data_IF_723495598304
#
_entry.id   IF_723495598304
#
_cell.length_a   1.000
_cell.length_b   1.000
_cell.length_c   1.000
_cell.angle_alpha   90.00
_cell.angle_beta   90.00
_cell.angle_gamma   90.00
#
_symmetry.space_group_name_H-M   'P 1'
#
loop_
_entity.id
_entity.type
_entity.pdbx_description
1 polymer ?
#
# COMPACT_ATOMS: atom_id res chain seq x y z
N UNK A 1 -6.01 -23.80 1.53
CA UNK A 1 -5.14 -22.93 2.05
C UNK A 1 -4.48 -22.97 3.26
N UNK A 2 -5.30 -24.60 4.08
CA UNK A 2 -4.52 -24.92 5.38
C UNK A 2 -2.84 -25.10 4.63
N UNK A 3 -2.89 -26.38 4.37
CA UNK A 3 -1.45 -26.64 3.26
C UNK A 3 0.03 -25.92 2.90
N UNK A 4 -0.26 -24.35 2.85
CA UNK A 4 0.72 -23.35 2.35
C UNK A 4 0.72 -22.54 3.84
N UNK A 5 0.04 -22.91 5.14
CA UNK A 5 0.17 -22.13 6.15
C UNK A 5 1.11 -22.72 6.92
N UNK A 6 2.02 -21.96 7.48
CA UNK A 6 2.99 -22.59 8.86
C UNK A 6 2.10 -22.77 9.72
N UNK A 7 1.90 -23.90 10.28
CA UNK A 7 1.73 -24.37 11.86
C UNK A 7 1.93 -23.13 12.80
N UNK A 8 1.04 -22.96 14.06
CA UNK A 8 1.47 -22.29 15.28
C UNK A 8 1.70 -20.80 14.70
N UNK A 9 2.22 -20.30 13.27
CA UNK A 9 2.29 -18.91 13.19
C UNK A 9 0.74 -18.06 13.00
N UNK A 10 1.19 -16.92 13.90
CA UNK A 10 0.27 -16.01 13.90
C UNK A 10 0.46 -14.90 12.50
N UNK A 11 -0.86 -15.04 11.35
CA UNK A 11 -0.49 -14.01 10.70
C UNK A 11 -1.85 -12.48 10.69
N UNK A 12 -0.97 -11.68 10.15
CA UNK A 12 -1.87 -10.11 10.56
C UNK A 12 -3.01 -10.38 9.05
N UNK A 13 -4.09 -9.40 9.28
CA UNK A 13 -5.55 -9.33 8.76
C UNK A 13 -4.57 -8.43 7.26
N UNK A 14 -4.96 -9.30 6.09
CA UNK A 14 -4.62 -8.61 5.02
C UNK A 14 -5.35 -7.83 4.46
N UNK A 15 -6.75 -7.72 4.99
CA UNK A 15 -7.91 -7.20 4.75
C UNK A 15 -7.47 -5.22 5.65
N UNK A 16 -6.38 -5.55 5.95
CA UNK A 16 -5.95 -3.90 6.76
C UNK A 16 -5.54 -3.10 6.01
N UNK A 17 -5.59 -3.40 4.74
CA UNK A 17 -5.30 -2.61 3.52
C UNK A 17 -6.72 -1.81 3.02
N UNK A 18 -7.86 -2.30 3.19
CA UNK A 18 -8.77 -2.18 2.42
C UNK A 18 -9.89 -1.96 3.59
N UNK A 19 -10.07 -1.73 5.05
CA UNK A 19 -10.92 -1.93 5.30
C UNK A 19 -12.41 -1.06 5.63
N UNK A 20 -12.19 0.48 4.50
CA UNK A 20 -13.38 0.84 4.14
C UNK A 20 -13.93 0.01 3.36
N UNK A 21 -13.14 -0.32 2.55
CA UNK A 21 -14.37 -0.91 1.27
C UNK A 21 -14.47 -2.38 1.85
N UNK A 22 -14.36 -3.03 2.60
CA UNK A 22 -14.39 -4.40 3.52
C UNK A 22 -15.49 -4.11 4.37
N UNK A 23 -15.21 -4.00 5.53
CA UNK A 23 -16.50 -3.27 6.68
C UNK A 23 -17.23 -2.42 6.33
N UNK A 24 -18.48 -2.47 7.10
CA UNK A 24 -19.79 -1.69 6.78
C UNK A 24 -19.44 -1.28 8.41
N UNK A 25 -19.48 -1.55 10.12
CA UNK A 25 -19.16 -0.94 11.14
C UNK A 25 -17.76 -1.40 11.27
N UNK A 26 -16.84 -0.47 11.55
CA UNK A 26 -15.70 -0.44 12.08
C UNK A 26 -15.28 1.34 12.64
N UNK A 27 -14.30 1.26 13.62
CA UNK A 27 -13.58 2.72 13.82
C UNK A 27 -12.25 2.65 12.81
N UNK A 28 -13.15 3.33 11.29
CA UNK A 28 -12.29 3.56 10.94
C UNK A 28 -11.32 5.01 11.15
N UNK A 29 -12.12 5.85 11.78
CA UNK A 29 -11.31 6.96 12.10
C UNK A 29 -9.11 7.05 13.15
N UNK A 30 -10.03 5.85 13.96
CA UNK A 30 -9.15 5.28 14.93
C UNK A 30 -7.96 4.46 13.81
N UNK A 31 -8.46 3.80 12.98
CA UNK A 31 -7.72 3.16 11.94
C UNK A 31 -6.69 3.76 11.18
N UNK A 32 -7.28 4.53 10.52
CA UNK A 32 -6.29 5.57 9.52
C UNK A 32 -5.42 6.75 10.61
N UNK A 33 -6.14 7.05 11.90
CA UNK A 33 -4.99 7.55 12.68
C UNK A 33 -3.93 6.85 13.05
N UNK A 34 -3.89 5.32 13.28
CA UNK A 34 -2.42 4.61 13.47
C UNK A 34 -1.81 4.58 12.54
N UNK A 35 -2.69 4.39 11.55
CA UNK A 35 -1.92 3.85 10.00
C UNK A 35 -1.42 4.90 9.19
N UNK A 36 -1.60 6.20 9.35
CA UNK A 36 -1.12 7.38 9.91
C UNK A 36 0.44 7.66 10.75
N UNK A 37 0.91 7.18 11.35
CA UNK A 37 1.62 7.35 12.54
C UNK A 37 2.79 6.18 12.11
N UNK A 38 2.27 5.53 11.39
CA UNK A 38 3.49 4.46 10.90
C UNK A 38 4.76 5.43 9.73
N UNK A 39 4.04 6.30 9.36
CA UNK A 39 4.35 7.60 8.06
C UNK A 39 5.02 9.02 8.96
N UNK A 40 4.40 9.80 9.82
CA UNK A 40 4.65 10.76 10.37
C UNK A 40 5.95 10.95 10.70
N UNK A 41 7.03 11.56 10.37
CA UNK A 41 8.45 12.04 10.99
C UNK A 41 8.94 11.17 10.26
N UNK A 42 8.91 10.14 9.08
CA UNK A 42 9.77 9.31 8.25
C UNK A 42 10.24 9.76 7.41
N UNK A 43 11.09 9.44 6.38
CA UNK A 43 11.65 9.33 5.45
C UNK A 43 11.09 8.45 4.53
N UNK A 44 9.98 8.46 3.61
CA UNK A 44 9.66 7.50 2.89
C UNK A 44 9.40 7.05 1.23
N UNK A 45 10.13 6.30 1.21
CA UNK A 45 9.37 5.89 -0.89
C UNK A 45 8.30 5.32 -1.11
N UNK A 46 7.40 5.90 -1.91
CA UNK A 46 6.16 4.63 -2.54
C UNK A 46 6.44 4.43 -2.99
N UNK A 47 6.22 3.00 -3.28
CA UNK A 47 6.31 2.36 -4.50
C UNK A 47 5.14 1.78 -5.19
N UNK A 48 4.46 2.27 -6.54
CA UNK A 48 2.95 2.41 -6.41
C UNK A 48 2.37 2.24 -7.97
N UNK A 49 1.30 1.56 -8.60
CA UNK A 49 1.32 1.95 -10.50
C UNK A 49 1.04 3.09 -10.64
N UNK A 50 1.43 3.52 -11.85
CA UNK A 50 1.67 4.71 -12.40
C UNK A 50 0.21 5.52 -12.25
N UNK A 51 -1.35 4.54 -11.59
CA UNK A 51 -2.33 5.05 -12.01
C UNK A 51 -3.03 5.69 -10.86
N UNK A 52 -2.26 5.05 -9.49
CA UNK A 52 -2.67 4.55 -8.40
C UNK A 52 -3.47 5.97 -7.81
N UNK A 53 -2.52 6.89 -7.75
CA UNK A 53 -2.38 8.62 -7.32
C UNK A 53 -3.59 9.56 -8.43
N UNK A 54 -3.83 8.73 -9.52
CA UNK A 54 -4.20 9.87 -10.56
C UNK A 54 -5.52 10.48 -10.07
N UNK A 55 -6.19 9.71 -9.17
CA UNK A 55 -7.76 10.29 -8.90
C UNK A 55 -7.87 10.11 -7.48
N UNK A 56 -6.55 10.58 -6.57
CA UNK A 56 -7.08 10.19 -5.11
C UNK A 56 -6.36 11.80 -4.29
N UNK A 57 -7.38 11.93 -3.35
CA UNK A 57 -7.96 13.61 -3.48
C UNK A 57 -7.05 14.16 -1.92
N UNK A 58 -7.36 12.94 -1.24
CA UNK A 58 -7.04 12.87 0.19
C UNK A 58 -6.12 11.89 0.23
N UNK A 59 -4.29 12.39 0.70
CA UNK A 59 -3.51 11.49 0.94
C UNK A 59 -3.66 11.17 2.75
N UNK A 60 -2.98 9.97 2.50
CA UNK A 60 -2.72 9.25 4.12
C UNK A 60 -1.33 9.52 4.17
N UNK A 61 -0.43 10.15 3.41
CA UNK A 61 1.18 10.26 3.87
C UNK A 61 1.47 11.63 4.57
N UNK A 62 -0.06 12.11 5.08
CA UNK A 62 0.25 13.52 6.01
C UNK A 62 1.23 13.85 6.63
N UNK A 63 2.15 14.62 7.25
CA UNK A 63 3.01 14.59 8.15
C UNK A 63 4.26 14.06 8.07
N UNK A 64 4.82 13.47 7.13
CA UNK A 64 5.63 12.34 6.46
C UNK A 64 6.93 13.93 6.32
N UNK A 65 8.04 13.64 6.86
CA UNK A 65 9.35 14.25 6.50
C UNK A 65 9.64 14.39 5.25
N UNK A 66 9.76 13.60 4.80
CA UNK A 66 10.25 13.26 3.37
C UNK A 66 9.85 12.41 2.28
N UNK A 67 9.17 12.55 1.01
CA UNK A 67 8.63 11.54 0.27
C UNK A 67 8.73 11.39 -1.18
N UNK A 68 8.87 10.21 -1.63
CA UNK A 68 9.53 10.21 -2.66
C UNK A 68 8.60 9.22 -3.69
N UNK A 69 8.61 9.03 -5.04
CA UNK A 69 7.77 7.84 -5.71
C UNK A 69 8.47 7.14 -6.74
N UNK A 70 8.33 5.82 -6.86
CA UNK A 70 8.44 4.98 -7.83
C UNK A 70 7.49 4.45 -8.18
N UNK A 71 7.39 4.30 -9.89
CA UNK A 71 5.94 3.82 -10.25
C UNK A 71 6.49 2.55 -10.85
N UNK A 72 5.47 1.77 -10.62
CA UNK A 72 5.57 0.54 -11.75
C UNK A 72 4.15 0.60 -12.40
N UNK A 73 4.18 -0.66 -13.49
CA UNK A 73 3.07 -0.75 -14.41
C UNK A 73 1.91 -0.68 -13.54
N UNK A 74 0.77 -0.01 -13.51
CA UNK A 74 -0.14 -0.70 -13.13
C UNK A 74 -1.05 -1.69 -13.57
N UNK A 75 -0.39 -2.33 -14.82
CA UNK A 75 -0.76 -4.08 -14.95
C UNK A 75 0.57 -4.48 -15.23
N UNK A 76 0.81 -5.84 -14.90
CA UNK A 76 1.52 -6.57 -15.25
C UNK A 76 2.87 -5.89 -14.71
N UNK A 77 2.90 -5.42 -13.61
CA UNK A 77 4.28 -4.71 -13.16
C UNK A 77 5.67 -5.59 -12.41
N UNK A 78 5.32 -7.23 -12.77
CA UNK A 78 6.30 -8.05 -12.57
C UNK A 78 7.54 -7.92 -13.80
N UNK A 79 7.23 -7.73 -14.98
CA UNK A 79 8.29 -7.21 -15.57
C UNK A 79 9.39 -6.88 -15.13
N UNK A 80 8.69 -5.23 -14.77
CA UNK A 80 9.35 -4.37 -14.44
C UNK A 80 10.13 -4.01 -12.96
N UNK A 81 10.31 -5.13 -12.38
CA UNK A 81 11.00 -5.86 -10.96
C UNK A 81 12.19 -5.41 -11.00
N UNK A 82 13.38 -5.60 -11.79
CA UNK A 82 14.91 -4.88 -11.93
C UNK A 82 14.86 -3.77 -11.90
N UNK A 83 14.28 -3.16 -13.17
CA UNK A 83 13.81 -1.44 -13.14
C UNK A 83 13.95 -0.92 -11.75
N UNK A 84 12.77 -1.36 -11.00
CA UNK A 84 12.38 -0.74 -9.76
C UNK A 84 12.80 -1.07 -8.65
N UNK A 85 13.65 -2.14 -8.77
CA UNK A 85 14.61 -2.29 -7.66
C UNK A 85 16.05 -1.71 -7.56
N UNK A 86 16.66 -1.56 -9.20
CA UNK A 86 17.42 -0.59 -9.18
C UNK A 86 17.28 1.54 -8.56
N UNK A 87 16.22 1.64 -8.71
CA UNK A 87 15.67 2.72 -8.19
C UNK A 87 15.81 2.81 -7.14
N UNK A 88 14.99 1.60 -5.82
CA UNK A 88 15.09 1.59 -4.15
C UNK A 88 16.59 1.38 -4.16
N UNK A 89 17.40 0.74 -4.60
CA UNK A 89 18.75 0.98 -4.16
C UNK A 89 19.64 2.11 -4.03
N UNK A 90 19.26 3.11 -5.07
CA UNK A 90 19.66 4.36 -4.74
C UNK A 90 19.55 5.40 -2.91
N UNK A 91 18.18 4.41 -2.76
CA UNK A 91 18.09 5.28 -1.40
C UNK A 91 18.80 4.70 -0.26
N UNK A 92 18.90 5.39 1.05
CA UNK A 92 19.80 4.84 2.21
C UNK A 92 18.79 4.09 3.06
N UNK A 93 19.06 3.22 3.67
CA UNK A 93 17.88 2.38 4.85
C UNK A 93 17.40 3.14 5.98
N UNK A 94 17.49 4.36 5.76
CA UNK A 94 17.21 5.35 6.86
C UNK A 94 15.32 5.57 6.12
N UNK A 95 15.08 5.18 5.27
CA UNK A 95 13.81 5.57 4.39
C UNK A 95 13.10 4.25 4.69
N UNK A 96 11.60 4.47 4.63
CA UNK A 96 10.62 3.64 4.71
C UNK A 96 10.42 3.46 3.50
N UNK A 97 10.09 1.78 3.29
CA UNK A 97 9.77 1.60 1.32
C UNK A 97 8.21 1.12 2.05
N UNK A 98 7.30 1.85 0.67
CA UNK A 98 5.81 1.61 0.84
C UNK A 98 5.25 1.10 -0.40
N UNK A 99 4.75 -0.35 -0.10
CA UNK A 99 4.55 -0.76 -1.66
C UNK A 99 3.02 -1.12 -1.82
N UNK A 100 2.40 -0.48 -2.90
CA UNK A 100 1.27 -0.26 -3.23
C UNK A 100 0.94 -0.85 -4.73
N UNK A 101 1.88 -1.83 -5.12
CA UNK A 101 1.90 -3.09 -6.44
C UNK A 101 1.49 -4.20 -6.61
N UNK A 102 0.34 -4.76 -6.12
CA UNK A 102 0.25 -6.00 -6.29
C UNK A 102 0.69 -6.76 -5.51
N UNK A 103 1.36 -8.27 -6.68
CA UNK A 103 1.87 -9.34 -6.39
C UNK A 103 3.67 -8.51 -6.73
N UNK A 104 4.01 -7.92 -7.90
CA UNK A 104 4.96 -6.97 -7.86
C UNK A 104 5.86 -6.70 -6.34
N UNK A 105 4.47 -6.23 -5.67
CA UNK A 105 4.83 -5.16 -4.71
C UNK A 105 5.25 -6.43 -3.22
N UNK A 106 4.63 -7.84 -3.56
CA UNK A 106 5.32 -8.82 -2.04
C UNK A 106 5.86 -9.70 -2.84
N UNK A 107 6.64 -9.44 -3.84
CA UNK A 107 8.11 -10.42 -4.53
C UNK A 107 9.13 -9.07 -4.12
N UNK A 108 9.05 -8.34 -5.22
CA UNK A 108 10.00 -7.07 -4.68
C UNK A 108 10.38 -6.60 -3.20
N UNK A 109 9.33 -6.33 -2.77
CA UNK A 109 9.07 -5.99 -1.18
C UNK A 109 10.20 -7.14 0.01
N UNK A 110 10.06 -8.30 -0.12
CA UNK A 110 10.41 -9.48 0.42
C UNK A 110 12.25 -9.33 0.26
N UNK A 111 12.57 -8.97 -1.50
CA UNK A 111 13.74 -8.89 -1.70
C UNK A 111 14.22 -7.86 -0.75
N UNK A 112 13.78 -6.50 -1.03
CA UNK A 112 14.51 -5.25 -0.20
C UNK A 112 14.42 -5.47 1.19
N UNK A 113 13.64 -6.25 1.88
CA UNK A 113 13.83 -6.49 3.59
C UNK A 113 15.01 -7.67 3.47
N UNK A 114 15.12 -8.65 2.89
CA UNK A 114 16.50 -9.44 3.06
C UNK A 114 17.85 -8.20 3.11
N UNK A 115 17.88 -7.14 1.78
CA UNK A 115 18.67 -6.18 1.90
C UNK A 115 18.80 -5.30 2.82
N UNK A 116 18.03 -5.45 3.95
CA UNK A 116 18.01 -4.29 5.27
C UNK A 116 16.61 -3.60 5.20
N UNK A 117 16.27 -3.16 4.57
CA UNK A 117 15.26 -2.16 4.49
C UNK A 117 13.96 -2.13 5.06
N UNK A 118 13.21 -1.42 5.37
CA UNK A 118 12.29 -1.47 6.39
C UNK A 118 10.92 -1.53 5.58
N UNK A 119 10.59 -2.13 5.04
CA UNK A 119 9.21 -2.59 3.74
C UNK A 119 7.73 -2.80 4.47
N UNK A 120 7.10 -2.12 3.69
CA UNK A 120 5.16 -2.06 4.16
C UNK A 120 4.60 -1.69 3.32
N UNK A 121 4.26 -3.60 3.10
CA UNK A 121 2.85 -3.41 1.80
C UNK A 121 1.72 -2.82 2.36
N UNK A 122 1.44 -1.47 1.64
CA UNK A 122 0.18 -0.99 2.19
C UNK A 122 -1.04 -1.32 1.15
N UNK A 123 -0.79 -1.86 0.03
CA UNK A 123 -2.05 -2.54 -0.97
C UNK A 123 -2.90 -1.15 -1.41
N UNK A 124 -4.22 -1.57 -1.05
CA UNK A 124 -4.79 -0.42 -1.52
C UNK A 124 -5.36 0.72 -0.58
N UNK A 125 -4.16 1.06 0.44
CA UNK A 125 -4.70 1.65 1.60
C UNK A 125 -4.86 3.17 1.29
N UNK A 126 -3.79 4.02 0.12
CA UNK A 126 -4.05 4.76 -0.57
C UNK A 126 -5.14 5.22 -0.65
N UNK A 127 -6.03 4.36 -1.46
CA UNK A 127 -7.45 4.67 -2.28
C UNK A 127 -8.02 4.46 -1.40
N UNK A 128 -8.31 3.21 -0.37
CA UNK A 128 -9.22 3.15 0.95
C UNK A 128 -9.16 4.41 1.43
N UNK A 129 -8.16 5.44 1.93
CA UNK A 129 -8.11 6.40 2.95
C UNK A 129 -8.62 7.30 2.05
N UNK A 130 -8.70 7.74 1.07
CA UNK A 130 -9.52 8.71 -0.10
C UNK A 130 -10.96 8.08 -0.37
N UNK A 131 -11.47 7.06 -0.43
CA UNK A 131 -12.97 6.77 -0.45
C UNK A 131 -13.57 7.31 0.69
N UNK A 132 -13.28 6.91 1.99
CA UNK A 132 -13.08 7.01 3.67
C UNK A 132 -12.86 8.63 3.28
N UNK A 133 -12.47 9.30 3.27
CA UNK A 133 -12.01 10.78 3.50
C UNK A 133 -13.43 11.66 2.53
N UNK A 134 -13.60 10.64 1.12
CA UNK A 134 -15.25 10.96 0.26
C UNK A 134 -16.13 11.02 0.73
N UNK A 135 -16.26 9.97 1.96
CA UNK A 135 -17.08 9.20 2.27
C UNK A 135 -18.09 8.48 1.51
N UNK A 136 -17.42 7.88 0.11
CA UNK A 136 -17.86 7.04 -0.94
C UNK A 136 -19.11 6.23 -0.42
N UNK A 137 -19.85 5.61 -1.01
CA UNK A 137 -20.57 4.64 -0.54
C UNK A 137 -20.18 3.01 -0.91
N UNK A 138 -20.08 2.44 -0.13
CA UNK A 138 -19.27 0.83 -0.20
C UNK A 138 -20.58 0.03 -0.72
N UNK A 139 -21.30 0.60 -1.46
CA UNK A 139 -22.45 -0.97 -1.86
C UNK A 139 -21.98 -1.33 -3.14
N UNK A 140 -22.83 -1.96 -3.63
CA UNK A 140 -22.26 -3.52 -5.05
C UNK A 140 -21.42 -2.51 -6.12
N UNK A 141 -22.00 -1.48 -6.04
CA UNK A 141 -21.60 -0.57 -7.24
C UNK A 141 -20.13 0.05 -7.02
N UNK A 142 -20.28 0.66 -5.89
CA UNK A 142 -19.19 1.63 -4.82
C UNK A 142 -18.11 0.43 -4.43
N UNK A 143 -17.98 -0.97 -4.38
CA UNK A 143 -17.12 -2.09 -4.03
C UNK A 143 -17.16 -2.30 -5.90
N UNK A 144 -17.33 -2.29 -6.29
CA UNK A 144 -16.98 -3.02 -7.78
C UNK A 144 -15.78 -1.86 -8.62
N UNK A 145 -16.41 -0.34 -8.37
CA UNK A 145 -15.81 0.37 -8.67
C UNK A 145 -14.02 0.69 -8.19
N UNK A 146 -14.34 0.30 -6.54
CA UNK A 146 -13.52 0.27 -5.53
C UNK A 146 -12.21 -0.80 -6.11
N UNK A 147 -12.33 -1.89 -6.63
CA UNK A 147 -11.41 -2.80 -6.75
C UNK A 147 -11.37 -3.05 -8.40
N UNK A 148 -12.09 -2.36 -8.64
CA UNK A 148 -11.45 -1.83 -10.92
C UNK A 148 -10.11 -1.25 -10.91
N UNK A 149 -9.09 -1.74 -12.08
CA UNK A 149 -7.81 -1.71 -12.17
C UNK A 149 -7.99 0.49 -11.97
N UNK A 150 -6.92 0.75 -11.40
CA UNK A 150 -6.77 2.28 -12.19
C UNK A 150 -6.26 2.61 -13.41
N UNK A 151 -7.16 3.25 -13.83
CA UNK A 151 -7.44 3.58 -15.22
C UNK A 151 -6.82 5.41 -15.43
#
# INVERSE_FOLDING_TARGET
>A
MKKYLVPHKEYGATEMSQIYATLEKYDFERHYALLKQLFVDKKIVVICGDKVLANVQYSIFEGVKEIFYIYGATKHAYQGVPRLKEQILKFSKDYVLIFALGPAGKALGYEMFKLGYRVLDIGHSIKDYDAYKRNVKMDLQGIAEFFAPDE
#
